data_IF_765549146811
#
_entry.id   IF_765549146811
#
_cell.length_a   1.000
_cell.length_b   1.000
_cell.length_c   1.000
_cell.angle_alpha   90.00
_cell.angle_beta   90.00
_cell.angle_gamma   90.00
#
_symmetry.space_group_name_H-M   'P 1'
#
loop_
_entity.id
_entity.type
_entity.pdbx_description
1 polymer ?
#
# COMPACT_ATOMS: atom_id res chain seq x y z
N UNK A 1 4.89 -42.07 -38.35
CA UNK A 1 4.21 -40.74 -38.32
C UNK A 1 4.39 -40.64 -36.77
N UNK A 2 5.21 -39.71 -36.40
CA UNK A 2 5.06 -39.13 -35.04
C UNK A 2 4.08 -38.22 -34.61
N UNK A 3 3.21 -39.10 -33.60
CA UNK A 3 2.18 -38.41 -32.47
C UNK A 3 3.00 -37.10 -32.00
N UNK A 4 2.89 -36.09 -32.78
CA UNK A 4 3.32 -34.45 -32.02
C UNK A 4 2.55 -34.42 -30.78
N UNK A 5 2.69 -34.99 -30.03
CA UNK A 5 1.54 -34.86 -28.45
C UNK A 5 1.62 -33.00 -28.33
N UNK A 6 0.39 -32.86 -28.90
CA UNK A 6 0.29 -31.31 -28.58
C UNK A 6 0.53 -30.82 -26.69
N UNK A 7 1.91 -30.25 -26.60
CA UNK A 7 2.11 -29.83 -25.16
C UNK A 7 1.14 -28.70 -24.88
N UNK A 8 0.53 -29.16 -23.89
CA UNK A 8 -0.44 -28.44 -22.85
C UNK A 8 0.50 -27.48 -22.06
N UNK A 9 0.07 -25.80 -22.80
CA UNK A 9 0.23 -24.72 -22.51
C UNK A 9 0.57 -24.49 -21.00
N UNK A 10 1.64 -24.53 -20.03
CA UNK A 10 2.06 -24.54 -18.79
C UNK A 10 0.28 -22.88 -18.38
N UNK A 11 0.14 -23.32 -17.24
CA UNK A 11 -0.83 -22.18 -17.09
C UNK A 11 0.00 -21.70 -15.58
N UNK A 12 0.01 -20.14 -15.82
CA UNK A 12 0.54 -19.20 -15.05
C UNK A 12 -0.86 -18.29 -14.61
N UNK A 13 -0.58 -18.67 -12.78
CA UNK A 13 -1.76 -17.70 -12.30
C UNK A 13 -1.04 -16.72 -11.75
N UNK A 14 -1.34 -15.64 -11.87
CA UNK A 14 -1.16 -14.39 -10.71
C UNK A 14 -2.44 -14.04 -9.85
N UNK A 15 -2.17 -13.49 -8.27
CA UNK A 15 -3.32 -13.99 -7.25
C UNK A 15 -3.07 -12.22 -6.93
N UNK A 16 -4.31 -11.48 -7.26
CA UNK A 16 -3.76 -10.09 -6.68
C UNK A 16 -3.46 -8.50 -7.80
N UNK A 17 -3.91 -7.87 -8.04
CA UNK A 17 -3.52 -6.57 -8.82
C UNK A 17 -3.14 -5.32 -8.12
N UNK A 18 -2.33 -5.78 -7.42
CA UNK A 18 -1.57 -4.86 -6.81
C UNK A 18 -0.46 -3.97 -7.48
N UNK A 19 0.72 -3.66 -6.62
CA UNK A 19 2.09 -3.06 -7.46
C UNK A 19 2.52 -4.29 -8.24
N UNK A 20 3.05 -5.71 -7.51
CA UNK A 20 3.47 -7.10 -7.61
C UNK A 20 3.15 -7.73 -8.88
N UNK A 21 1.59 -7.68 -8.66
CA UNK A 21 0.81 -8.68 -9.57
C UNK A 21 0.21 -7.87 -10.31
N UNK A 22 0.18 -6.78 -11.00
CA UNK A 22 0.08 -5.86 -11.98
C UNK A 22 1.33 -6.02 -13.04
N UNK A 23 2.47 -5.73 -12.58
CA UNK A 23 4.08 -5.79 -13.36
C UNK A 23 4.17 -7.43 -13.72
N UNK A 24 3.99 -7.84 -12.80
CA UNK A 24 4.45 -9.48 -12.54
C UNK A 24 3.50 -9.85 -14.36
N UNK A 25 1.90 -9.47 -14.67
CA UNK A 25 1.17 -9.82 -15.24
C UNK A 25 0.91 -8.91 -16.79
N UNK A 26 1.99 -7.78 -16.36
CA UNK A 26 2.21 -6.80 -17.76
C UNK A 26 3.35 -7.52 -18.21
N UNK A 27 4.71 -7.70 -17.39
CA UNK A 27 5.76 -8.20 -17.97
C UNK A 27 5.61 -9.64 -18.38
N UNK A 28 5.11 -10.75 -18.08
CA UNK A 28 4.26 -11.70 -18.73
C UNK A 28 3.58 -11.55 -20.11
N UNK A 29 2.94 -10.67 -20.37
CA UNK A 29 2.26 -10.62 -21.45
C UNK A 29 3.14 -10.10 -22.78
N UNK A 30 3.58 -9.23 -22.00
CA UNK A 30 4.55 -8.91 -22.71
C UNK A 30 5.81 -9.57 -23.49
N UNK A 31 6.42 -10.44 -22.62
CA UNK A 31 7.44 -11.42 -22.68
C UNK A 31 7.08 -12.91 -23.31
N UNK A 32 5.98 -13.50 -23.09
CA UNK A 32 5.47 -14.80 -23.76
C UNK A 32 4.20 -14.34 -24.81
N UNK A 33 4.57 -15.34 -25.98
CA UNK A 33 3.39 -15.71 -27.24
C UNK A 33 2.26 -16.04 -26.63
N UNK A 34 1.21 -15.84 -27.45
CA UNK A 34 -0.10 -16.75 -27.29
C UNK A 34 0.13 -17.79 -27.14
N UNK A 35 0.78 -18.48 -27.43
CA UNK A 35 0.98 -20.48 -27.80
C UNK A 35 1.49 -20.78 -26.76
N UNK A 36 2.85 -19.85 -25.60
CA UNK A 36 3.58 -20.40 -24.82
C UNK A 36 2.88 -20.98 -23.49
N UNK A 37 1.83 -19.73 -22.70
CA UNK A 37 1.68 -20.04 -22.11
C UNK A 37 -0.12 -19.51 -21.72
N UNK A 38 -0.66 -19.56 -21.03
CA UNK A 38 -2.06 -19.49 -20.66
C UNK A 38 -1.46 -18.61 -19.17
N UNK A 39 -1.81 -17.30 -19.57
CA UNK A 39 -2.00 -16.28 -17.98
C UNK A 39 -3.53 -16.01 -17.87
N UNK A 40 -3.58 -15.88 -16.60
CA UNK A 40 -5.01 -15.81 -15.61
C UNK A 40 -4.79 -14.48 -14.61
N UNK A 41 -5.15 -13.63 -14.72
CA UNK A 41 -5.25 -12.60 -13.32
C UNK A 41 -6.57 -12.79 -12.58
N UNK A 42 -6.13 -13.41 -11.53
CA UNK A 42 -7.18 -13.08 -10.21
C UNK A 42 -7.20 -11.90 -9.37
N UNK A 43 -8.22 -11.01 -9.52
CA UNK A 43 -8.35 -10.21 -8.43
C UNK A 43 -9.92 -9.35 -7.97
N UNK A 44 -10.29 -9.20 -6.99
CA UNK A 44 -11.53 -8.92 -6.14
C UNK A 44 -12.09 -7.72 -6.70
N UNK A 45 -11.22 -7.37 -7.44
CA UNK A 45 -11.78 -5.82 -8.49
C UNK A 45 -11.63 -5.39 -9.63
N UNK A 46 -12.02 -5.35 -10.24
CA UNK A 46 -11.56 -4.92 -11.77
C UNK A 46 -11.06 -3.44 -12.28
N UNK A 47 -10.19 -3.24 -11.42
CA UNK A 47 -9.45 -2.17 -11.43
C UNK A 47 -7.86 -2.24 -10.40
N UNK A 48 -6.63 -1.98 -10.74
CA UNK A 48 -5.86 -1.31 -9.89
C UNK A 48 -5.92 -0.23 -9.20
N UNK A 49 -5.33 0.02 -8.00
CA UNK A 49 -4.86 1.12 -7.65
C UNK A 49 -3.71 1.54 -6.74
N UNK A 50 -3.21 2.80 -7.36
CA UNK A 50 -2.02 3.52 -6.58
C UNK A 50 -1.97 3.43 -5.05
N UNK A 51 -1.78 2.14 -4.50
CA UNK A 51 -1.70 2.23 -3.01
C UNK A 51 -1.24 3.89 -2.50
N UNK A 52 -0.23 3.87 -3.10
CA UNK A 52 0.88 4.73 -2.45
C UNK A 52 0.11 6.28 -2.31
N UNK A 53 -1.23 6.39 -2.98
CA UNK A 53 -2.04 8.05 -3.03
C UNK A 53 -3.38 7.74 -2.14
N UNK A 54 -2.88 6.47 -1.51
CA UNK A 54 -4.83 6.54 -0.55
C UNK A 54 -4.61 7.57 0.58
N UNK A 55 -3.61 8.09 0.74
CA UNK A 55 -3.49 9.03 1.82
C UNK A 55 -4.12 10.39 1.39
N UNK A 56 -4.27 11.07 0.27
CA UNK A 56 -4.88 12.16 -0.65
C UNK A 56 -5.86 11.76 -0.71
N UNK A 57 -6.38 10.69 -1.36
CA UNK A 57 -7.92 10.25 -1.36
C UNK A 57 -8.80 10.17 0.26
N UNK A 58 -7.63 10.15 1.39
CA UNK A 58 -8.28 9.99 2.92
C UNK A 58 -8.67 11.17 3.23
N UNK A 59 -7.63 11.73 2.67
CA UNK A 59 -7.53 13.56 3.34
C UNK A 59 -8.81 14.26 2.72
N UNK A 60 -8.86 13.84 1.70
CA UNK A 60 -10.22 14.79 0.38
C UNK A 60 -9.47 15.54 -0.92
N UNK A 61 -8.04 14.96 -0.65
CA UNK A 61 -7.33 16.07 -1.31
C UNK A 61 -7.02 15.56 -3.33
N UNK A 62 -7.12 14.24 -2.83
CA UNK A 62 -7.22 13.23 -4.54
C UNK A 62 -8.46 13.18 -4.81
N UNK A 63 -9.06 12.80 -5.59
CA UNK A 63 -10.82 12.40 -6.12
C UNK A 63 -9.85 10.72 -6.06
N UNK A 64 -10.93 9.83 -5.73
CA UNK A 64 -10.43 8.65 -5.37
C UNK A 64 -10.62 8.06 -7.16
N UNK A 65 -11.29 8.55 -8.21
CA UNK A 65 -10.88 8.15 -9.08
C UNK A 65 -9.95 7.96 -9.97
N UNK A 66 -9.07 9.10 -9.33
CA UNK A 66 -7.79 9.74 -10.33
C UNK A 66 -6.65 8.61 -10.10
N UNK A 67 -7.13 8.02 -8.85
CA UNK A 67 -5.83 6.55 -7.85
C UNK A 67 -6.40 5.36 -8.51
N UNK A 68 -7.76 5.47 -9.26
CA UNK A 68 -8.28 3.98 -9.57
C UNK A 68 -7.74 4.02 -11.43
N UNK A 69 -7.01 2.68 -11.65
CA UNK A 69 -6.95 2.51 -13.19
C UNK A 69 -7.55 1.18 -13.57
N UNK A 70 -8.70 0.98 -14.58
CA UNK A 70 -9.36 0.09 -15.06
C UNK A 70 -8.29 -0.81 -15.41
N UNK A 71 -8.59 -2.56 -14.62
CA UNK A 71 -7.18 -3.33 -15.33
C UNK A 71 -7.11 -3.57 -16.97
N UNK A 72 -8.56 -3.53 -17.80
CA UNK A 72 -8.78 -3.82 -18.87
C UNK A 72 -7.96 -2.54 -19.50
N UNK A 73 -7.83 -1.42 -18.93
CA UNK A 73 -6.67 -0.73 -19.78
C UNK A 73 -5.19 -0.70 -20.23
N UNK A 74 -4.80 -1.74 -18.96
CA UNK A 74 -3.57 -2.27 -19.18
C UNK A 74 -3.27 -3.43 -19.64
N UNK A 75 -4.07 -4.49 -19.49
CA UNK A 75 -3.76 -5.40 -19.99
C UNK A 75 -4.26 -5.72 -21.44
N UNK A 76 -3.52 -7.12 -22.02
CA UNK A 76 -3.52 -7.58 -23.31
C UNK A 76 -5.07 -8.76 -23.21
N UNK A 77 -6.54 -8.18 -23.20
CA UNK A 77 -7.66 -9.72 -23.04
C UNK A 77 -7.54 -10.65 -24.20
N UNK A 78 -6.44 -10.64 -24.74
CA UNK A 78 -6.51 -11.78 -25.88
C UNK A 78 -5.52 -12.41 -24.98
N UNK A 79 -4.53 -12.13 -24.38
CA UNK A 79 -3.40 -12.91 -23.78
C UNK A 79 -3.77 -13.32 -22.55
N UNK A 80 -4.38 -12.37 -21.73
CA UNK A 80 -4.73 -12.42 -20.28
C UNK A 80 -5.90 -12.52 -19.92
N UNK A 81 -6.46 -14.27 -19.39
CA UNK A 81 -7.53 -14.30 -18.60
C UNK A 81 -7.39 -13.32 -17.47
N UNK A 82 -8.75 -12.31 -17.36
CA UNK A 82 -9.20 -11.49 -15.87
C UNK A 82 -10.57 -13.08 -15.74
N UNK A 83 -10.05 -13.02 -14.47
CA UNK A 83 -11.12 -13.23 -13.48
C UNK A 83 -10.99 -12.41 -12.13
N UNK A 84 -12.49 -11.64 -12.31
CA UNK A 84 -12.78 -10.59 -11.14
C UNK A 84 -13.32 -11.73 -9.93
N UNK A 85 -12.74 -12.30 -9.25
CA UNK A 85 -12.91 -12.78 -8.15
C UNK A 85 -12.15 -12.66 -6.57
N UNK A 86 -12.68 -13.75 -5.54
CA UNK A 86 -11.91 -13.26 -4.45
C UNK A 86 -11.49 -14.53 -4.23
N UNK A 87 -10.11 -14.83 -3.69
CA UNK A 87 -9.14 -15.89 -3.41
C UNK A 87 -9.86 -16.38 -1.92
N UNK A 88 -10.09 -17.50 -1.90
CA UNK A 88 -10.22 -17.83 -0.34
C UNK A 88 -9.53 -18.68 0.53
N UNK A 89 -8.81 -19.80 -0.36
CA UNK A 89 -7.32 -19.89 0.11
C UNK A 89 -6.37 -20.45 -0.96
N UNK A 90 -5.45 -21.28 -0.83
CA UNK A 90 -4.81 -21.29 -1.80
C UNK A 90 -4.04 -22.94 -1.06
N UNK A 91 -4.09 -23.64 -2.25
CA UNK A 91 -3.71 -25.67 -1.59
C UNK A 91 -2.71 -25.53 -2.69
N UNK A 92 -1.52 -25.43 -2.74
CA UNK A 92 -0.34 -25.44 -3.32
C UNK A 92 -0.08 -26.86 -3.66
N UNK A 93 -0.28 -28.31 -2.55
CA UNK A 93 0.26 -29.32 -2.89
C UNK A 93 -1.06 -29.91 -4.66
N UNK A 94 -2.19 -29.38 -4.20
CA UNK A 94 -2.92 -29.53 -5.61
C UNK A 94 -2.74 -28.82 -6.26
N UNK A 95 -2.08 -27.67 -6.37
CA UNK A 95 -1.66 -27.06 -7.08
C UNK A 95 -2.71 -26.53 -7.94
N UNK A 96 -4.21 -25.90 -7.18
CA UNK A 96 -5.55 -25.11 -6.88
C UNK A 96 -5.22 -24.02 -5.82
N UNK A 97 -6.17 -23.02 -6.71
CA UNK A 97 -6.95 -21.96 -6.00
C UNK A 97 -8.30 -22.24 -5.81
N UNK A 98 -8.32 -21.92 -4.81
CA UNK A 98 -10.10 -21.23 -3.98
C UNK A 98 -10.19 -20.30 -4.24
N UNK A 99 -11.76 -19.87 -4.78
CA UNK A 99 -12.41 -18.57 -5.05
C UNK A 99 -13.46 -18.70 -4.63
N UNK A 100 -13.64 -17.50 -4.31
CA UNK A 100 -15.58 -17.35 -3.60
C UNK A 100 -16.45 -17.71 -4.57
N UNK A 101 -16.51 -18.15 -6.14
CA UNK A 101 -17.33 -18.64 -7.09
C UNK A 101 -16.50 -19.60 -8.21
N UNK A 102 -15.96 -20.69 -7.41
CA UNK A 102 -14.82 -21.45 -8.11
C UNK A 102 -13.45 -22.06 -7.41
N UNK A 103 -13.05 -22.42 -8.08
CA UNK A 103 -11.48 -23.09 -8.38
C UNK A 103 -10.83 -22.98 -9.63
N UNK A 104 -9.76 -22.58 -9.35
CA UNK A 104 -8.72 -22.69 -11.33
C UNK A 104 -7.40 -23.27 -10.34
N UNK A 105 -6.69 -23.75 -11.45
CA UNK A 105 -5.60 -24.47 -11.07
C UNK A 105 -4.28 -24.15 -12.04
N UNK A 106 -3.49 -24.34 -11.50
CA UNK A 106 -1.94 -23.93 -12.08
C UNK A 106 -1.10 -24.76 -12.42
N UNK A 107 0.25 -24.43 -13.60
CA UNK A 107 1.19 -25.27 -13.45
C UNK A 107 2.36 -24.00 -12.21
N UNK A 108 2.33 -22.34 -12.37
CA UNK A 108 3.10 -21.55 -12.05
C UNK A 108 2.13 -20.74 -11.09
N UNK A 109 2.35 -20.17 -9.98
CA UNK A 109 1.44 -19.58 -9.33
C UNK A 109 2.39 -18.00 -8.98
N UNK A 110 1.86 -16.94 -8.68
CA UNK A 110 2.68 -16.08 -8.59
C UNK A 110 1.32 -15.23 -7.33
N UNK A 111 1.77 -15.05 -6.20
CA UNK A 111 1.16 -14.87 -4.54
C UNK A 111 1.31 -13.42 -4.98
N UNK A 112 0.68 -12.10 -5.36
CA UNK A 112 0.46 -10.60 -4.86
C UNK A 112 -0.66 -10.23 -4.70
N UNK A 113 -0.64 -10.99 -3.12
CA UNK A 113 -2.35 -10.71 -2.72
C UNK A 113 -2.14 -9.23 -1.60
N UNK A 114 -1.08 -8.82 -1.48
CA UNK A 114 -0.94 -7.53 -0.84
C UNK A 114 -0.53 -7.40 0.97
N UNK A 115 -0.84 -6.54 1.06
CA UNK A 115 -1.26 -6.48 2.50
C UNK A 115 -2.73 -6.18 3.40
N UNK A 116 -2.80 -6.53 4.89
CA UNK A 116 -3.91 -5.84 5.31
C UNK A 116 -3.22 -5.25 6.60
N UNK A 117 -3.93 -4.35 7.20
CA UNK A 117 -4.02 -3.69 8.24
C UNK A 117 -3.48 -4.36 9.91
N UNK A 118 -2.72 -4.31 10.70
CA UNK A 118 -2.08 -4.53 11.22
C UNK A 118 -2.56 -4.12 12.98
N UNK A 119 -4.00 -4.70 13.92
CA UNK A 119 -4.49 -3.62 14.42
C UNK A 119 -3.44 -4.31 16.03
N UNK A 120 -2.56 -5.30 16.27
CA UNK A 120 -2.05 -5.46 17.29
C UNK A 120 -3.18 -6.18 18.16
N UNK A 121 -4.49 -6.84 18.35
CA UNK A 121 -5.54 -7.05 19.29
C UNK A 121 -5.26 -5.41 19.89
N UNK A 122 -5.08 -4.31 19.97
CA UNK A 122 -5.82 -3.32 20.53
C UNK A 122 -7.19 -3.45 20.40
N UNK A 123 -7.38 -3.43 21.75
CA UNK A 123 -9.47 -3.50 22.31
C UNK A 123 -9.73 -2.05 21.43
N UNK A 124 -11.01 -2.27 20.33
CA UNK A 124 -12.14 -1.63 19.52
C UNK A 124 -11.37 -1.14 18.99
N UNK A 125 -10.12 -1.11 18.31
CA UNK A 125 -9.42 -0.59 17.33
C UNK A 125 -9.98 -1.32 16.24
N UNK A 126 -9.99 -2.68 16.07
CA UNK A 126 -11.27 -3.07 14.57
C UNK A 126 -12.71 -2.23 14.61
N UNK A 127 -13.21 -2.03 15.41
CA UNK A 127 -14.56 -1.55 15.58
C UNK A 127 -14.57 -0.17 15.15
N UNK A 128 -13.52 0.18 15.96
CA UNK A 128 -14.03 2.24 15.99
C UNK A 128 -12.69 2.99 15.36
N UNK A 129 -11.92 2.19 14.66
CA UNK A 129 -10.81 3.02 13.94
C UNK A 129 -11.10 2.78 12.58
N UNK A 130 -10.54 3.77 11.45
CA UNK A 130 -10.46 3.55 10.15
C UNK A 130 -8.84 3.19 9.80
N UNK A 131 -8.91 2.38 8.56
CA UNK A 131 -7.37 1.84 7.77
C UNK A 131 -7.50 2.60 6.81
N UNK A 132 -5.86 2.95 6.21
CA UNK A 132 -5.76 3.65 4.95
C UNK A 132 -5.19 1.94 4.36
N UNK A 133 -6.02 1.32 3.81
CA UNK A 133 -5.97 0.10 2.93
C UNK A 133 -6.37 -0.39 1.63
N UNK A 134 -7.47 0.64 1.11
CA UNK A 134 -7.40 0.36 -0.01
C UNK A 134 -8.55 2.12 -0.30
N UNK A 135 -9.15 1.94 -1.60
CA UNK A 135 -9.79 2.96 -2.20
C UNK A 135 -10.83 3.17 -1.37
N UNK A 136 -11.99 2.44 -0.98
CA UNK A 136 -13.33 2.32 -0.08
C UNK A 136 -12.80 2.63 0.76
N UNK A 137 -12.18 2.14 1.91
CA UNK A 137 -11.57 2.68 2.94
C UNK A 137 -10.97 3.93 3.22
N UNK A 138 -10.43 4.25 2.00
CA UNK A 138 -9.78 5.99 2.23
C UNK A 138 -11.46 6.84 1.77
N UNK A 139 -11.92 6.64 0.86
CA UNK A 139 -13.46 6.61 0.98
C UNK A 139 -14.30 7.15 2.35
N UNK A 140 -14.46 6.03 2.89
CA UNK A 140 -15.23 6.06 3.90
C UNK A 140 -14.38 7.28 5.24
N UNK A 141 -13.03 7.00 5.36
CA UNK A 141 -12.34 8.20 5.82
C UNK A 141 -12.79 9.44 5.81
N UNK A 142 -12.65 10.12 4.44
CA UNK A 142 -12.93 11.29 4.09
C UNK A 142 -14.25 12.05 4.43
N UNK A 143 -15.47 11.18 3.91
CA UNK A 143 -16.53 11.16 3.74
C UNK A 143 -17.16 11.30 5.82
N UNK A 144 -16.44 10.70 6.67
CA UNK A 144 -16.80 10.84 7.83
C UNK A 144 -15.99 11.91 8.44
N UNK A 145 -14.92 12.43 7.80
CA UNK A 145 -14.52 13.56 8.62
C UNK A 145 -15.19 14.83 7.84
N UNK A 146 -15.42 14.85 6.66
CA UNK A 146 -16.31 16.13 5.85
C UNK A 146 -17.92 15.77 6.73
N UNK A 147 -18.55 14.31 7.05
CA UNK A 147 -19.85 14.54 8.42
C UNK A 147 -19.38 14.92 9.42
N UNK A 148 -18.34 14.61 9.87
CA UNK A 148 -18.35 15.33 11.43
C UNK A 148 -18.03 16.90 10.97
N UNK A 149 -17.80 17.50 10.55
CA UNK A 149 -17.22 18.78 9.94
C UNK A 149 -18.72 19.60 10.08
N UNK A 150 -19.60 19.14 9.31
CA UNK A 150 -21.39 19.13 8.85
C UNK A 150 -22.17 19.18 9.70
N UNK A 151 -21.72 18.28 10.62
CA UNK A 151 -22.50 17.87 12.08
C UNK A 151 -22.05 18.89 12.78
N UNK A 152 -21.02 19.38 13.51
CA UNK A 152 -20.52 20.43 14.42
C UNK A 152 -21.99 21.31 14.46
N UNK A 153 -21.81 22.34 13.30
CA UNK A 153 -22.72 23.41 13.44
C UNK A 153 -23.99 23.30 13.31
N UNK A 154 -24.26 21.93 13.40
CA UNK A 154 -25.78 21.34 13.37
C UNK A 154 -26.17 20.70 14.82
N UNK A 155 -25.47 20.81 15.40
CA UNK A 155 -25.72 20.07 16.83
C UNK A 155 -26.30 21.49 18.29
N UNK A 156 -26.89 20.96 18.48
CA UNK A 156 -27.64 22.47 19.57
C UNK A 156 -26.56 22.61 20.25
N UNK A 157 -25.33 21.58 20.83
CA UNK A 157 -24.15 21.77 21.86
C UNK A 157 -23.48 21.06 21.11
N UNK A 158 -22.32 21.95 20.65
CA UNK A 158 -21.25 21.26 19.59
C UNK A 158 -20.47 20.46 20.63
N UNK A 159 -19.81 19.75 19.92
CA UNK A 159 -19.16 18.69 20.42
C UNK A 159 -17.49 18.55 19.62
N UNK A 160 -16.47 19.53 20.45
CA UNK A 160 -15.23 19.24 20.04
C UNK A 160 -14.52 17.90 19.43
N UNK A 161 -15.13 16.65 20.14
CA UNK A 161 -14.50 15.74 19.56
C UNK A 161 -14.95 15.30 18.23
N UNK A 162 -15.71 15.89 17.18
CA UNK A 162 -16.28 15.90 15.91
C UNK A 162 -14.48 16.61 15.47
N UNK A 163 -14.40 17.62 16.17
CA UNK A 163 -13.43 18.18 15.20
C UNK A 163 -12.19 17.53 15.40
N UNK A 164 -11.87 16.63 16.62
CA UNK A 164 -10.79 16.03 17.03
C UNK A 164 -9.79 14.60 16.02
N UNK A 165 -9.55 14.69 15.28
CA UNK A 165 -8.71 13.56 14.12
C UNK A 165 -7.72 13.15 15.23
N UNK A 166 -7.82 11.91 15.32
CA UNK A 166 -6.48 11.31 15.72
C UNK A 166 -5.93 10.21 14.66
N UNK A 167 -4.27 10.22 14.23
CA UNK A 167 -3.88 9.19 13.39
C UNK A 167 -3.10 8.57 14.43
N UNK A 168 -3.20 7.36 14.59
CA UNK A 168 -2.04 6.24 15.21
C UNK A 168 -0.93 5.77 14.27
N UNK A 169 0.05 6.31 14.61
CA UNK A 169 0.97 6.08 13.98
C UNK A 169 1.87 7.14 13.02
N UNK A 170 3.25 7.46 13.41
CA UNK A 170 4.14 7.80 12.92
C UNK A 170 4.93 7.57 11.51
N UNK A 171 4.66 6.59 11.03
CA UNK A 171 5.51 6.10 9.78
C UNK A 171 4.88 6.73 8.46
N UNK A 172 5.48 6.35 7.46
CA UNK A 172 5.09 7.12 5.99
C UNK A 172 3.68 7.67 5.37
N UNK A 173 2.59 6.35 5.88
CA UNK A 173 1.23 6.80 5.83
C UNK A 173 0.87 7.54 6.41
N UNK A 174 1.70 7.65 8.24
CA UNK A 174 0.64 8.73 9.16
C UNK A 174 1.19 10.05 8.56
N UNK A 175 2.12 9.85 8.49
CA UNK A 175 3.07 11.51 7.95
C UNK A 175 2.04 12.07 6.89
N UNK A 176 2.06 10.83 5.42
CA UNK A 176 1.94 11.30 4.26
C UNK A 176 0.28 12.03 4.33
N UNK A 177 -1.01 11.62 5.61
CA UNK A 177 -1.95 11.50 5.42
C UNK A 177 -2.05 12.75 6.69
N UNK A 178 -1.41 13.15 7.62
CA UNK A 178 -1.36 14.42 7.98
C UNK A 178 -0.85 15.70 7.41
N UNK A 179 0.17 15.55 6.34
CA UNK A 179 0.60 16.47 5.39
C UNK A 179 -0.69 16.52 4.84
N UNK A 180 -2.05 16.01 4.02
CA UNK A 180 -2.56 16.16 3.12
C UNK A 180 -3.87 16.95 4.72
N UNK A 181 -4.33 16.24 5.75
CA UNK A 181 -4.72 16.74 6.54
C UNK A 181 -5.00 18.26 6.58
N UNK A 182 -3.27 18.41 6.80
CA UNK A 182 -2.98 19.78 7.27
C UNK A 182 -3.26 20.86 6.23
N UNK A 183 -3.59 20.34 4.91
CA UNK A 183 -4.00 21.31 3.39
C UNK A 183 -5.33 21.31 3.42
N UNK A 184 -6.22 19.98 3.72
CA UNK A 184 -7.83 20.00 3.33
C UNK A 184 -8.41 20.82 4.63
N UNK A 185 -7.76 20.59 6.00
CA UNK A 185 -8.19 21.15 7.16
C UNK A 185 -8.84 22.61 6.89
N UNK A 186 -8.30 23.65 6.05
CA UNK A 186 -7.81 24.92 5.98
C UNK A 186 -9.73 25.39 5.22
N UNK A 187 -9.54 24.58 4.49
CA UNK A 187 -10.78 24.46 3.29
C UNK A 187 -11.85 23.97 4.12
N UNK A 188 -12.01 22.60 4.67
CA UNK A 188 -13.34 22.51 5.34
C UNK A 188 -13.77 23.21 6.62
N UNK A 189 -12.54 23.78 7.34
CA UNK A 189 -12.96 25.02 8.35
C UNK A 189 -13.87 26.85 7.34
N UNK A 190 -13.18 26.67 5.85
CA UNK A 190 -13.67 27.54 5.43
C UNK A 190 -15.23 27.08 4.46
N UNK A 191 -15.53 26.21 4.01
CA UNK A 191 -16.91 25.40 3.69
C UNK A 191 -17.75 25.11 4.58
N UNK A 192 -17.64 25.15 5.96
CA UNK A 192 -18.85 24.96 6.99
C UNK A 192 -18.56 26.20 8.24
N UNK A 193 -17.82 27.13 8.15
CA UNK A 193 -17.50 27.89 8.99
C UNK A 193 -17.33 27.50 10.31
N UNK A 194 -16.01 26.98 10.47
CA UNK A 194 -15.44 26.47 11.76
C UNK A 194 -14.30 27.33 11.71
N UNK A 195 -14.10 27.92 13.41
CA UNK A 195 -12.99 28.26 13.51
C UNK A 195 -11.93 27.18 13.21
N UNK A 196 -11.00 27.25 12.98
CA UNK A 196 -9.49 26.77 12.58
C UNK A 196 -9.01 26.27 14.02
N UNK A 197 -8.63 27.17 14.73
CA UNK A 197 -8.25 26.64 16.31
C UNK A 197 -9.32 25.66 17.49
N UNK A 198 -10.42 25.73 16.76
CA UNK A 198 -11.15 24.52 17.15
C UNK A 198 -10.90 22.79 17.10
N UNK A 199 -10.10 22.79 15.91
CA UNK A 199 -9.70 21.78 15.30
C UNK A 199 -8.54 21.16 16.07
N UNK A 200 -8.46 20.08 15.88
CA UNK A 200 -7.12 19.62 16.48
C UNK A 200 -6.92 18.03 15.78
N UNK A 201 -6.06 17.93 15.18
CA UNK A 201 -4.99 16.75 14.39
C UNK A 201 -3.53 16.04 15.66
N UNK A 202 -3.94 15.13 15.77
CA UNK A 202 -2.88 14.34 16.90
C UNK A 202 -3.01 13.41 16.15
N UNK A 203 -1.43 13.48 16.11
CA UNK A 203 -0.43 11.94 15.56
C UNK A 203 -0.20 11.32 16.61
N UNK A 204 -0.36 9.82 16.96
CA UNK A 204 -0.11 9.37 18.41
C UNK A 204 1.29 7.76 17.66
N UNK A 205 2.03 7.81 18.60
CA UNK A 205 3.67 6.82 17.99
C UNK A 205 3.80 6.41 19.32
N UNK A 206 4.00 5.17 18.85
CA UNK A 206 4.68 4.43 19.92
C UNK A 206 6.57 4.77 20.13
N UNK A 207 6.89 4.66 19.03
CA UNK A 207 8.33 5.58 19.11
C UNK A 207 8.76 6.53 19.31
N UNK A 208 9.67 7.04 20.02
CA UNK A 208 10.32 8.28 20.24
C UNK A 208 10.46 9.16 19.27
N UNK A 209 10.58 8.88 17.87
CA UNK A 209 10.34 9.67 17.01
C UNK A 209 9.28 9.11 15.51
N UNK A 210 8.80 9.84 14.87
CA UNK A 210 8.23 9.62 13.27
C UNK A 210 9.05 9.34 12.91
N UNK A 211 8.73 8.22 11.35
CA UNK A 211 9.90 7.73 10.10
C UNK A 211 10.77 7.39 10.62
N UNK A 212 10.46 6.19 11.77
CA UNK A 212 11.51 5.52 12.18
C UNK A 212 12.33 5.30 10.73
N UNK A 213 13.91 5.00 10.96
CA UNK A 213 15.09 4.71 9.95
C UNK A 213 15.18 6.05 9.12
N UNK A 214 14.32 7.29 9.06
CA UNK A 214 15.02 8.09 8.11
C UNK A 214 16.04 8.86 8.80
N UNK A 215 16.73 10.07 7.87
CA UNK A 215 17.84 10.41 8.89
C UNK A 215 16.76 11.75 9.02
N UNK A 216 17.75 11.87 10.65
CA UNK A 216 17.28 12.62 11.63
C UNK A 216 16.54 14.32 11.02
N UNK A 217 17.53 14.59 10.09
CA UNK A 217 17.51 16.35 9.35
C UNK A 217 16.31 16.29 8.64
N UNK A 218 15.83 15.04 8.18
CA UNK A 218 14.75 14.80 7.56
C UNK A 218 13.52 14.56 8.47
N UNK A 219 13.39 13.97 9.34
CA UNK A 219 12.20 13.58 10.49
C UNK A 219 12.12 15.21 11.54
N UNK A 220 13.12 15.85 11.48
CA UNK A 220 13.17 17.36 12.42
C UNK A 220 12.59 17.97 11.42
N UNK A 221 13.09 18.22 10.11
CA UNK A 221 12.15 19.02 9.28
C UNK A 221 10.39 18.52 8.82
N UNK A 222 10.49 17.71 8.63
CA UNK A 222 9.39 16.93 8.51
C UNK A 222 8.42 17.18 9.78
N UNK A 223 8.88 17.32 11.34
CA UNK A 223 8.28 17.26 12.76
C UNK A 223 7.65 18.98 12.26
N UNK A 224 8.83 19.80 12.68
CA UNK A 224 8.56 21.20 12.17
C UNK A 224 7.73 21.82 11.07
N UNK A 225 7.32 21.33 10.13
CA UNK A 225 7.01 21.68 8.65
C UNK A 225 5.56 21.48 8.98
N UNK A 226 4.73 20.38 9.92
CA UNK A 226 3.47 19.42 9.77
C UNK A 226 3.30 20.20 11.15
N UNK A 227 3.71 20.71 12.67
CA UNK A 227 3.62 21.27 13.85
C UNK A 227 3.13 22.92 13.52
N UNK A 228 4.41 23.18 12.43
CA UNK A 228 3.86 24.90 12.05
C UNK A 228 2.40 24.93 11.47
N UNK A 229 2.15 23.54 10.80
CA UNK A 229 0.59 23.74 10.18
C UNK A 229 -0.82 23.30 10.94
N UNK A 230 -0.15 22.98 12.50
CA UNK A 230 -0.76 22.96 13.41
C UNK A 230 -1.30 20.95 14.13
N UNK A 231 -0.49 20.40 13.45
CA UNK A 231 -0.36 19.10 14.02
C UNK A 231 0.10 19.11 15.60
N UNK A 232 -0.72 18.09 16.00
CA UNK A 232 0.02 17.70 17.59
C UNK A 232 0.67 16.41 17.50
N UNK A 233 2.33 16.46 17.79
CA UNK A 233 2.53 15.08 17.86
C UNK A 233 2.65 14.48 19.29
N UNK A 234 2.42 13.35 19.69
CA UNK A 234 2.76 12.25 20.83
C UNK A 234 3.19 11.49 20.64
N UNK A 235 4.38 11.47 20.42
CA UNK A 235 5.48 10.64 20.53
C UNK A 235 6.28 10.04 21.93
N UNK A 236 6.43 8.44 21.95
CA UNK A 236 6.59 7.59 23.07
C UNK A 236 5.46 7.26 23.53
N UNK A 237 4.50 7.33 23.14
CA UNK A 237 2.71 7.39 22.78
C UNK A 237 2.09 5.61 22.78
N UNK A 238 2.02 4.88 23.54
CA UNK A 238 1.47 3.67 23.03
C UNK A 238 -0.36 3.58 23.15
N UNK A 239 -0.82 2.99 21.85
CA UNK A 239 -2.49 3.09 22.05
C UNK A 239 -2.87 2.33 22.67
N UNK A 240 -3.46 2.10 23.73
CA UNK A 240 -3.74 1.35 24.90
C UNK A 240 -5.62 0.65 24.26
N UNK A 241 -6.19 1.35 23.57
CA UNK A 241 -7.61 1.51 23.58
C UNK A 241 -8.06 2.43 22.55
N UNK A 242 -9.43 1.84 21.52
CA UNK A 242 -10.12 2.82 20.79
C UNK A 242 -11.44 2.55 20.97
N UNK A 243 -12.18 3.60 21.28
CA UNK A 243 -13.69 3.83 21.98
C UNK A 243 -14.33 4.11 20.74
N UNK A 244 -15.86 4.19 21.15
CA UNK A 244 -16.60 4.88 19.95
C UNK A 244 -17.03 6.46 19.79
N UNK A 245 -15.86 6.80 21.14
CA UNK A 245 -16.08 8.63 21.27
C UNK A 245 -14.57 9.10 21.79
N UNK A 246 -13.93 8.17 21.61
CA UNK A 246 -12.53 8.58 22.07
C UNK A 246 -10.90 7.55 21.78
N UNK A 247 -9.87 7.40 22.24
CA UNK A 247 -8.90 6.55 22.88
C UNK A 247 -8.22 7.01 23.90
N UNK A 248 -8.10 5.76 24.19
CA UNK A 248 -6.78 5.70 25.85
C UNK A 248 -5.26 5.54 25.02
N UNK A 249 -4.41 6.45 25.33
CA UNK A 249 -3.27 6.03 25.52
C UNK A 249 -2.16 6.29 26.61
N UNK A 250 -1.32 5.73 26.31
CA UNK A 250 0.01 5.62 27.83
C UNK A 250 1.18 6.50 27.33
N UNK A 251 1.78 7.44 28.45
CA UNK A 251 2.61 7.60 27.69
C UNK A 251 3.15 7.75 29.30
N UNK A 252 5.04 7.28 29.69
CA UNK A 252 5.24 7.57 30.72
C UNK A 252 4.71 6.75 31.83
N UNK A 253 4.08 5.81 31.61
CA UNK A 253 3.34 5.34 32.84
C UNK A 253 1.57 5.91 33.01
N UNK A 254 1.60 6.39 32.51
CA UNK A 254 0.00 7.44 32.54
C UNK A 254 -0.24 7.08 31.47
N UNK A 255 -1.69 6.98 32.03
CA UNK A 255 -3.42 7.09 30.73
C UNK A 255 -3.11 8.21 30.83
N UNK A 256 -3.75 8.84 29.25
CA UNK A 256 -5.04 9.49 28.97
C UNK A 256 -5.57 9.52 27.70
N UNK A 257 -7.06 10.11 28.51
CA UNK A 257 -7.96 10.08 27.62
C UNK A 257 -7.87 11.12 26.65
N UNK A 258 -8.31 11.11 25.24
CA UNK A 258 -8.28 11.84 24.17
C UNK A 258 -9.28 11.81 23.42
N UNK A 259 -10.95 12.33 23.61
CA UNK A 259 -12.46 12.42 22.86
C UNK A 259 -11.52 12.97 21.37
N UNK A 260 -12.25 11.85 20.63
CA UNK A 260 -12.76 12.40 19.18
C UNK A 260 -13.35 11.30 18.79
N UNK A 261 -13.75 11.75 17.81
CA UNK A 261 -14.47 11.24 16.89
C UNK A 261 -14.40 10.12 15.32
N UNK A 262 -12.92 10.65 15.27
CA UNK A 262 -12.38 10.00 14.18
C UNK A 262 -10.87 9.55 14.42
N UNK A 263 -10.47 8.31 14.74
CA UNK A 263 -9.48 7.80 14.72
C UNK A 263 -9.07 7.32 13.27
N UNK A 264 -7.79 7.54 13.03
CA UNK A 264 -7.64 6.59 11.51
C UNK A 264 -5.66 6.19 12.15
N UNK A 265 -5.92 4.39 11.43
CA UNK A 265 -5.03 3.86 12.02
C UNK A 265 -4.12 3.75 10.32
N UNK A 266 -3.05 3.85 11.30
CA UNK A 266 -1.73 4.12 9.87
C UNK A 266 -0.78 3.27 10.62
N UNK A 267 -0.84 2.43 11.53
CA UNK A 267 0.89 1.51 12.19
C UNK A 267 0.64 0.37 12.19
N UNK A 268 1.23 -0.12 11.01
CA UNK A 268 1.51 -1.61 10.73
C UNK A 268 0.94 -2.13 9.85
N UNK A 269 1.11 -2.82 9.35
CA UNK A 269 0.85 -3.64 7.87
C UNK A 269 1.45 -5.32 8.57
N UNK A 270 0.59 -6.49 8.03
CA UNK A 270 0.70 -7.80 8.26
C UNK A 270 0.21 -7.92 6.14
N UNK A 271 0.89 -9.29 5.95
CA UNK A 271 0.45 -9.52 4.90
C UNK A 271 -0.94 -10.24 4.72
N UNK A 272 -1.23 -10.36 3.92
CA UNK A 272 -2.97 -10.58 3.46
C UNK A 272 -2.83 -12.23 4.67
N UNK A 273 -4.03 -12.35 5.45
CA UNK A 273 -3.81 -13.26 5.83
C UNK A 273 -4.54 -15.14 5.39
N UNK A 274 -4.48 -14.67 4.06
CA UNK A 274 -5.18 -15.73 3.34
C UNK A 274 -3.84 -16.59 3.18
N UNK A 275 -2.61 -15.88 3.62
CA UNK A 275 -0.60 -16.61 3.43
C UNK A 275 -1.09 -17.85 4.49
N UNK A 276 -1.45 -17.19 5.66
CA UNK A 276 -1.06 -18.17 7.00
C UNK A 276 -2.38 -19.34 7.35
N UNK A 277 -3.65 -18.94 6.37
CA UNK A 277 -5.07 -19.54 6.44
C UNK A 277 -4.98 -20.43 5.12
N UNK A 278 -3.85 -20.54 4.32
CA UNK A 278 -3.50 -21.51 3.41
C UNK A 278 -2.31 -22.53 3.89
N UNK A 279 -1.83 -22.71 5.01
CA UNK A 279 -1.14 -23.52 5.57
C UNK A 279 0.49 -23.02 4.74
N UNK A 280 0.87 -21.79 4.80
CA UNK A 280 1.96 -21.65 4.32
C UNK A 280 2.94 -21.45 5.74
N UNK A 281 3.96 -22.11 5.82
CA UNK A 281 5.33 -21.31 6.83
C UNK A 281 5.53 -19.93 6.78
N UNK A 282 5.37 -19.56 7.65
CA UNK A 282 5.27 -17.59 7.34
C UNK A 282 6.22 -17.47 9.19
N UNK A 283 6.50 -16.04 8.39
CA UNK A 283 7.31 -15.66 9.46
C UNK A 283 6.41 -14.28 9.33
N UNK A 284 5.92 -13.82 11.01
CA UNK A 284 5.05 -12.81 10.76
C UNK A 284 3.95 -12.59 9.98
N UNK A 285 3.52 -13.51 9.24
CA UNK A 285 2.40 -13.13 8.35
C UNK A 285 3.06 -13.52 6.78
N UNK A 286 4.21 -13.66 6.89
CA UNK A 286 5.22 -13.21 5.13
C UNK A 286 5.28 -14.89 4.89
N UNK A 287 5.94 -14.89 3.83
CA UNK A 287 6.16 -16.00 3.32
C UNK A 287 8.37 -15.48 3.13
N UNK A 288 8.96 -16.07 3.92
CA UNK A 288 10.33 -15.84 3.80
C UNK A 288 10.78 -16.75 2.73
N UNK A 289 11.08 -16.13 1.52
CA UNK A 289 11.18 -16.36 -0.05
C UNK A 289 12.81 -16.91 -0.30
N UNK A 290 12.93 -18.04 -0.97
CA UNK A 290 14.44 -18.58 -1.72
C UNK A 290 15.06 -17.24 -2.72
N UNK A 291 16.02 -16.94 -2.92
CA UNK A 291 16.58 -15.74 -3.60
C UNK A 291 15.95 -15.51 -4.86
N UNK A 292 15.48 -16.79 -5.99
CA UNK A 292 14.73 -16.60 -6.79
C UNK A 292 13.49 -16.27 -6.64
N UNK A 293 12.80 -16.30 -5.57
CA UNK A 293 11.28 -15.25 -5.42
C UNK A 293 10.56 -16.89 -4.80
N UNK A 294 10.75 -17.93 -4.63
CA UNK A 294 9.99 -19.08 -4.80
C UNK A 294 9.70 -19.30 -3.46
N UNK A 295 8.56 -19.51 -2.77
CA UNK A 295 8.28 -20.27 -1.62
C UNK A 295 9.03 -21.79 -0.98
N UNK A 296 9.79 -22.04 0.07
CA UNK A 296 10.80 -22.77 0.56
C UNK A 296 10.62 -24.10 -0.08
N UNK A 297 8.69 -24.94 0.16
CA UNK A 297 8.52 -25.85 -0.43
C UNK A 297 7.82 -26.15 -1.46
N UNK A 298 7.45 -25.14 -2.26
CA UNK A 298 7.07 -25.07 -3.83
C UNK A 298 7.88 -24.65 -5.09
N UNK A 299 8.51 -25.61 -5.98
CA UNK A 299 9.41 -24.87 -6.81
C UNK A 299 8.35 -24.36 -7.73
N UNK A 300 7.11 -24.11 -7.59
CA UNK A 300 6.03 -23.62 -8.67
C UNK A 300 5.62 -22.83 -8.55
N UNK A 301 5.59 -21.98 -7.04
CA UNK A 301 4.97 -20.96 -6.32
C UNK A 301 5.61 -19.69 -6.13
N UNK A 302 5.90 -18.73 -6.56
CA UNK A 302 6.56 -17.62 -6.62
C UNK A 302 5.57 -16.56 -5.70
N UNK A 303 5.90 -15.19 -5.03
CA UNK A 303 5.71 -14.55 -3.96
C UNK A 303 6.06 -13.42 -4.15
N UNK A 304 5.45 -12.30 -4.15
CA UNK A 304 5.94 -10.74 -4.51
C UNK A 304 5.09 -10.00 -3.64
N UNK A 305 5.99 -8.33 -3.20
CA UNK A 305 5.31 -7.77 -2.62
C UNK A 305 5.07 -7.72 -1.06
N UNK A 306 4.27 -7.39 -0.53
CA UNK A 306 3.72 -7.64 1.04
C UNK A 306 3.74 -9.25 1.68
N UNK A 307 3.63 -9.90 0.63
CA UNK A 307 3.47 -11.33 1.37
C UNK A 307 4.81 -12.08 1.16
N UNK A 308 6.09 -11.28 0.41
CA UNK A 308 6.81 -12.24 0.63
C UNK A 308 8.27 -11.12 1.66
N UNK A 309 8.64 -11.58 2.75
CA UNK A 309 9.92 -11.58 3.16
C UNK A 309 11.35 -12.41 2.69
N UNK A 310 12.01 -10.94 2.63
CA UNK A 310 13.39 -11.12 1.75
C UNK A 310 14.03 -10.50 3.16
N UNK A 311 14.76 -11.26 3.59
CA UNK A 311 15.83 -10.75 4.68
C UNK A 311 17.27 -10.12 4.01
N UNK A 312 18.12 -8.69 4.78
CA UNK A 312 18.95 -7.89 4.26
C UNK A 312 20.40 -8.62 5.13
N UNK A 313 20.80 -9.07 4.28
CA UNK A 313 22.33 -10.37 5.25
C UNK A 313 22.79 -8.90 5.88
N UNK A 314 23.51 -7.94 5.13
CA UNK A 314 24.18 -6.67 5.70
C UNK A 314 23.47 -6.62 6.58
N UNK A 315 22.33 -5.81 7.29
CA UNK A 315 21.50 -5.00 7.96
C UNK A 315 21.15 -6.36 8.96
N UNK A 316 20.78 -7.37 8.64
CA UNK A 316 20.29 -8.65 9.64
C UNK A 316 18.31 -8.85 9.87
N UNK A 317 18.42 -7.71 9.34
CA UNK A 317 16.62 -7.04 9.01
C UNK A 317 15.93 -7.30 7.92
N UNK A 318 14.66 -7.21 7.76
CA UNK A 318 13.86 -7.30 6.62
C UNK A 318 13.73 -6.42 5.54
N UNK A 319 13.65 -6.34 4.16
CA UNK A 319 13.68 -5.30 3.83
C UNK A 319 12.06 -4.75 3.86
N UNK A 320 12.20 -3.18 3.53
CA UNK A 320 10.76 -2.82 4.08
C UNK A 320 10.23 -3.33 3.11
N UNK A 321 9.04 -3.49 3.38
CA UNK A 321 7.62 -3.37 2.18
C UNK A 321 7.45 -2.46 1.60
N UNK A 322 7.48 -1.84 0.42
CA UNK A 322 7.04 -0.86 -0.47
C UNK A 322 6.72 -1.23 -1.89
N UNK A 323 6.05 -0.39 -2.46
CA UNK A 323 6.07 -0.47 -3.96
C UNK A 323 7.18 -0.23 -4.99
N UNK A 324 7.87 0.34 -4.51
CA UNK A 324 9.48 0.20 -5.48
C UNK A 324 9.90 -1.42 -4.93
N UNK A 325 10.40 -2.27 -4.54
CA UNK A 325 10.73 -3.68 -3.76
C UNK A 325 9.41 -4.48 -4.41
N UNK A 326 8.22 -4.34 -4.28
CA UNK A 326 7.16 -5.01 -4.96
C UNK A 326 7.63 -4.85 -6.85
N UNK A 327 7.39 -3.91 -7.26
CA UNK A 327 8.18 -3.66 -8.61
C UNK A 327 9.09 -4.88 -9.17
N UNK A 328 10.06 -4.60 -8.39
CA UNK A 328 11.91 -5.44 -9.03
C UNK A 328 11.33 -6.93 -8.29
N UNK A 329 10.63 -7.14 -7.41
CA UNK A 329 10.00 -8.57 -7.06
C UNK A 329 9.49 -9.16 -8.44
N UNK A 330 8.66 -8.41 -8.60
CA UNK A 330 7.79 -8.61 -10.04
C UNK A 330 8.34 -8.59 -11.18
N UNK A 331 9.39 -8.23 -11.53
CA UNK A 331 10.35 -8.18 -12.99
C UNK A 331 11.12 -9.59 -12.71
N UNK A 332 11.54 -9.69 -11.54
CA UNK A 332 12.60 -10.68 -11.03
C UNK A 332 11.64 -12.08 -11.57
N UNK A 333 10.06 -12.20 -10.96
CA UNK A 333 9.24 -13.09 -10.96
C UNK A 333 8.80 -13.35 -12.74
N UNK A 334 8.51 -12.37 -12.99
CA UNK A 334 8.34 -12.60 -14.36
C UNK A 334 9.32 -13.45 -15.38
N UNK A 335 10.20 -12.57 -14.79
CA UNK A 335 11.74 -13.40 -15.79
C UNK A 335 11.82 -14.94 -15.58
N UNK A 336 11.83 -15.16 -14.39
CA UNK A 336 11.89 -16.59 -13.57
C UNK A 336 10.80 -17.69 -14.02
N UNK A 337 9.09 -17.16 -14.11
CA UNK A 337 8.08 -17.88 -14.38
C UNK A 337 8.15 -18.25 -15.72
N UNK A 338 8.94 -16.79 -16.75
CA UNK A 338 9.08 -17.01 -18.16
C UNK A 338 9.79 -18.50 -18.79
N UNK A 339 11.26 -17.94 -18.19
CA UNK A 339 11.95 -19.34 -18.04
C UNK A 339 11.60 -20.46 -17.94
N UNK A 340 11.36 -20.91 -16.97
CA UNK A 340 10.16 -22.36 -16.46
C UNK A 340 9.42 -22.79 -17.00
N UNK A 341 8.48 -21.77 -17.72
CA UNK A 341 7.26 -22.05 -18.52
C UNK A 341 7.54 -22.62 -19.85
N UNK A 342 8.49 -21.85 -20.35
CA UNK A 342 9.20 -22.13 -21.76
C UNK A 342 10.56 -23.19 -21.86
N UNK A 343 10.58 -23.38 -20.92
CA UNK A 343 12.10 -23.94 -21.31
C UNK A 343 13.32 -23.79 -21.77
N UNK A 344 13.11 -22.13 -21.42
CA UNK A 344 13.77 -21.04 -22.48
C UNK A 344 14.79 -20.06 -21.07
N UNK A 345 15.71 -20.46 -20.92
CA UNK A 345 16.73 -19.08 -19.62
C UNK A 345 16.97 -20.00 -18.89
N UNK A 346 17.22 -18.88 -18.01
CA UNK A 346 18.36 -19.69 -16.65
C UNK A 346 17.50 -18.50 -15.45
N UNK A 347 16.73 -19.62 -14.17
CA UNK A 347 16.51 -18.52 -13.24
C UNK A 347 17.35 -17.97 -12.64
N UNK A 348 17.04 -16.65 -12.49
CA UNK A 348 17.73 -15.45 -11.81
C UNK A 348 17.59 -15.40 -10.08
N UNK A 349 18.34 -15.24 -9.67
CA UNK A 349 18.35 -14.71 -8.11
C UNK A 349 17.97 -13.10 -7.95
N UNK A 350 17.50 -13.02 -7.00
CA UNK A 350 17.12 -11.55 -6.72
C UNK A 350 17.64 -10.59 -5.53
N UNK A 351 17.51 -9.79 -6.11
CA UNK A 351 18.10 -8.75 -4.74
C UNK A 351 17.73 -7.41 -5.07
N UNK A 352 17.22 -6.93 -3.65
CA UNK A 352 16.01 -5.74 -3.58
C UNK A 352 17.46 -4.55 -4.05
N UNK A 353 17.21 -3.36 -4.58
CA UNK A 353 17.58 -2.27 -4.36
C UNK A 353 16.59 -1.05 -4.04
N UNK A 354 17.05 -0.19 -3.34
CA UNK A 354 16.36 0.76 -2.63
C UNK A 354 17.22 1.76 -3.54
N UNK A 355 16.80 2.56 -4.25
CA UNK A 355 17.17 3.50 -5.09
C UNK A 355 16.91 5.00 -4.05
N UNK A 356 16.13 5.11 -3.68
CA UNK A 356 15.61 6.71 -2.69
C UNK A 356 14.09 5.91 -1.87
N UNK A 357 13.80 6.89 -0.61
CA UNK A 357 12.71 7.08 -0.39
C UNK A 357 12.37 8.20 -0.37
N UNK A 358 11.25 9.18 -0.64
CA UNK A 358 10.42 9.94 -0.71
C UNK A 358 9.15 10.11 0.20
N UNK A 359 8.98 11.09 1.81
CA UNK A 359 7.68 10.95 1.71
C UNK A 359 6.82 12.22 1.74
N UNK A 360 5.46 12.64 1.10
CA UNK A 360 5.06 13.41 0.87
C UNK A 360 4.43 14.53 2.11
N UNK A 361 4.73 15.65 2.86
CA UNK A 361 3.79 16.29 4.05
C UNK A 361 3.13 17.43 3.71
N UNK A 362 2.23 16.77 1.96
CA UNK A 362 1.16 17.35 1.53
C UNK A 362 1.57 17.82 0.12
N UNK A 363 0.94 18.99 -0.41
CA UNK A 363 0.99 19.47 -1.79
C UNK A 363 2.33 19.75 -2.51
N UNK A 364 2.98 20.58 -1.29
CA UNK A 364 3.69 21.63 -1.98
C UNK A 364 5.47 21.31 -1.19
N UNK A 365 5.02 20.20 -0.39
CA UNK A 365 6.24 19.87 0.84
C UNK A 365 6.76 18.23 0.69
N UNK A 366 7.66 17.99 1.42
CA UNK A 366 8.09 16.95 1.13
C UNK A 366 9.72 16.38 1.88
N UNK A 367 10.17 15.29 1.91
CA UNK A 367 11.62 14.97 2.21
C UNK A 367 11.62 13.72 1.78
N UNK A 368 12.62 13.83 1.24
CA UNK A 368 13.60 12.15 0.45
C UNK A 368 15.44 12.38 0.92
N UNK A 369 15.23 11.00 0.77
CA UNK A 369 16.66 10.61 -0.09
C UNK A 369 16.78 9.94 -1.05
N UNK A 370 17.38 10.64 -1.80
CA UNK A 370 17.42 9.68 -2.96
C UNK A 370 19.28 9.26 -3.76
N UNK A 371 19.43 8.39 -4.32
CA UNK A 371 20.39 8.36 -5.74
C UNK A 371 22.09 8.79 -4.59
N UNK A 372 22.79 8.38 -4.15
CA UNK A 372 23.87 8.40 -3.38
C UNK A 372 23.63 9.03 -2.20
N UNK A 373 22.66 8.68 -1.51
CA UNK A 373 22.38 9.64 0.00
C UNK A 373 22.42 10.87 0.19
N UNK A 374 21.06 11.56 -1.40
CA UNK A 374 21.70 13.16 -1.12
C UNK A 374 19.59 13.23 -0.83
N UNK A 375 20.04 14.32 0.49
CA UNK A 375 18.71 14.57 0.62
C UNK A 375 18.01 15.70 0.29
N UNK A 376 17.21 15.35 0.04
CA UNK A 376 15.66 16.50 -0.52
C UNK A 376 14.85 16.98 0.30
N UNK A 377 14.53 18.55 0.26
CA UNK A 377 13.34 18.47 1.02
C UNK A 377 12.85 19.54 0.24
N UNK A 378 11.17 19.96 1.33
CA UNK A 378 10.42 20.86 0.19
C UNK A 378 9.92 20.71 -1.05
N UNK A 379 9.59 21.61 -1.80
CA UNK A 379 9.69 21.53 -3.15
C UNK A 379 10.04 20.48 -4.68
N UNK A 380 11.60 20.47 -3.64
CA UNK A 380 12.71 19.49 -4.63
C UNK A 380 11.99 18.01 -4.39
N UNK A 381 11.89 17.62 -3.34
CA UNK A 381 11.30 16.62 -2.75
C UNK A 381 9.81 16.01 -3.49
N UNK A 382 8.90 17.03 -3.42
CA UNK A 382 7.65 17.18 -3.93
C UNK A 382 7.86 17.02 -5.57
N UNK A 383 8.67 17.53 -6.32
CA UNK A 383 8.81 17.21 -7.53
C UNK A 383 9.44 15.60 -7.78
N UNK A 384 10.35 15.30 -7.13
CA UNK A 384 10.72 13.92 -7.02
C UNK A 384 9.63 13.05 -6.91
N UNK A 385 8.83 13.20 -5.39
CA UNK A 385 8.16 12.17 -5.78
C UNK A 385 6.72 11.93 -6.30
N UNK A 386 6.64 13.12 -7.68
CA UNK A 386 5.60 13.46 -8.89
C UNK A 386 6.27 12.85 -9.74
N UNK A 387 7.81 12.66 -10.16
CA UNK A 387 8.45 11.59 -11.17
C UNK A 387 8.56 10.35 -10.69
N UNK A 388 8.48 10.12 -9.09
CA UNK A 388 8.67 8.44 -9.04
C UNK A 388 6.91 7.92 -9.45
N UNK A 389 5.82 8.53 -8.94
CA UNK A 389 4.73 8.45 -9.39
C UNK A 389 4.43 8.14 -11.01
N UNK A 390 4.76 9.07 -11.41
CA UNK A 390 4.74 8.74 -12.95
C UNK A 390 5.57 8.07 -13.62
N UNK A 391 6.52 7.79 -13.60
CA UNK A 391 7.66 6.29 -13.90
C UNK A 391 6.83 5.12 -13.62
N UNK A 392 6.06 4.93 -12.43
CA UNK A 392 5.50 3.64 -12.13
C UNK A 392 4.34 4.00 -13.26
N UNK A 393 3.54 4.83 -13.66
CA UNK A 393 2.55 4.93 -14.58
C UNK A 393 2.45 4.78 -16.21
N UNK A 394 3.95 5.34 -16.43
CA UNK A 394 4.72 5.03 -17.37
C UNK A 394 5.10 3.88 -17.67
N UNK A 395 5.61 2.65 -16.61
CA UNK A 395 6.39 1.26 -16.31
C UNK A 395 4.78 0.46 -16.58
N UNK A 396 3.54 0.62 -15.84
CA UNK A 396 2.30 -0.33 -16.12
C UNK A 396 1.86 -0.23 -17.12
N UNK A 397 1.45 1.26 -17.82
CA UNK A 397 0.41 1.01 -19.19
C UNK A 397 1.21 2.17 -20.33
N UNK A 398 2.44 2.64 -19.84
CA UNK A 398 2.51 3.61 -21.07
C UNK A 398 2.64 4.81 -21.19
N UNK A 399 2.77 5.89 -22.43
CA UNK A 399 2.66 6.83 -22.49
C UNK A 399 1.51 6.99 -22.21
N UNK A 400 0.10 6.70 -22.68
CA UNK A 400 -1.65 6.73 -22.75
C UNK A 400 -1.73 6.52 -21.45
N UNK A 401 -1.28 6.07 -20.81
CA UNK A 401 -1.44 6.29 -19.21
C UNK A 401 -0.98 6.78 -17.99
N UNK A 402 -0.10 7.48 -18.15
CA UNK A 402 0.65 8.22 -17.77
C UNK A 402 0.52 9.64 -18.22
N UNK A 403 -0.07 9.82 -19.89
CA UNK A 403 -0.95 11.00 -19.91
C UNK A 403 -2.12 11.08 -19.18
N UNK A 404 -2.71 10.23 -19.21
CA UNK A 404 -4.43 9.89 -18.46
C UNK A 404 -4.24 10.18 -16.82
N UNK A 405 -3.28 9.65 -16.43
CA UNK A 405 -3.47 9.35 -14.80
C UNK A 405 -2.38 10.33 -14.55
N UNK A 406 -1.15 10.82 -15.26
CA UNK A 406 -0.13 11.71 -14.12
C UNK A 406 -0.39 12.83 -13.24
N UNK A 407 0.60 13.32 -12.88
CA UNK A 407 0.52 14.62 -11.87
C UNK A 407 1.39 15.25 -12.51
N UNK A 408 1.16 16.26 -13.44
CA UNK A 408 2.61 17.02 -14.35
C UNK A 408 2.06 18.45 -13.84
N UNK A 409 1.09 18.68 -12.73
CA UNK A 409 0.84 19.86 -11.73
C UNK A 409 2.12 20.70 -10.86
N UNK A 410 3.30 21.14 -11.25
CA UNK A 410 3.64 21.58 -10.27
C UNK A 410 3.94 22.24 -9.80
N UNK A 411 2.96 23.15 -9.95
CA UNK A 411 2.40 24.51 -8.95
C UNK A 411 0.79 24.51 -9.09
N UNK A 412 0.77 24.88 -8.15
CA UNK A 412 -1.14 25.30 -7.61
C UNK A 412 -1.63 26.25 -7.64
#
# INVERSE_FOLDING_TARGET
>A
MEVIREMKKPSIVVLGAGYGGMIATVNLQKSLGINEANITLVNKHDYHYQATWLHENAAGTLHHDRTRIEIKEVINMNKVNFVKDTVVSIKPDEKKVKLKNGEIYYDYLVIALGFEAATFGIPGLDEHAFTIGSINSARLIREHIEYNFAMYNNEKDPNDARLTIVVGGGGFTGIEFLGELANRIPELCKEFDIDKNKVRIINVEGAHTVLPGFDPDLVEYAMNSLEARGIEFKTGALLKECKPDGIVIEKDGKLEEIPTKTTVWAAGVRANSIIEASGFETNRGKIEVRNDMRAPDYDDVFVVGDCALIMNEESGRPFPPTAQIAIQMAEAVSHNVKAMATGSGEVESFEPKILGTVASLGHDDAIGVVLNDRKLFGFKATVMKKVIDNRYLLKLGGPGLLFKKGKFNIFY
#
